data_IF_112935608715
#
_entry.id   IF_112935608715
#
_cell.length_a   1.000
_cell.length_b   1.000
_cell.length_c   1.000
_cell.angle_alpha   90.00
_cell.angle_beta   90.00
_cell.angle_gamma   90.00
#
_symmetry.space_group_name_H-M   'P 1'
#
loop_
_entity.id
_entity.type
_entity.pdbx_description
1 polymer ?
#
# COMPACT_ATOMS: atom_id res chain seq x y z
N UNK A 1 -6.60 1.81 30.82
CA UNK A 1 -7.27 0.90 29.92
C UNK A 1 -8.10 2.10 29.26
N UNK A 2 -7.58 3.12 27.98
CA UNK A 2 -8.22 3.62 27.08
C UNK A 2 -8.80 2.59 26.56
N UNK A 3 -10.06 2.71 25.76
CA UNK A 3 -10.71 1.81 25.17
C UNK A 3 -10.39 2.52 23.52
N UNK A 4 -9.68 2.18 22.53
CA UNK A 4 -9.78 1.99 21.44
C UNK A 4 -11.04 3.15 20.50
N UNK A 5 -11.26 3.77 20.74
CA UNK A 5 -12.83 4.42 19.78
C UNK A 5 -12.20 3.41 18.08
N UNK A 6 -13.16 2.78 17.41
CA UNK A 6 -12.80 2.01 16.41
C UNK A 6 -12.46 2.55 15.52
N UNK A 7 -11.36 2.54 14.91
CA UNK A 7 -10.68 2.76 13.09
C UNK A 7 -11.32 2.73 12.20
N UNK A 8 -12.79 2.03 12.37
CA UNK A 8 -13.55 2.11 11.62
C UNK A 8 -14.56 3.29 11.31
N UNK A 9 -15.39 4.09 12.56
CA UNK A 9 -15.70 5.49 11.94
C UNK A 9 -14.61 6.64 11.51
N UNK A 10 -13.42 6.85 11.94
CA UNK A 10 -12.64 7.44 11.37
C UNK A 10 -12.61 8.22 10.18
N UNK A 11 -13.14 7.08 8.94
CA UNK A 11 -13.34 7.12 7.66
C UNK A 11 -14.38 7.01 7.59
N UNK A 12 -15.56 6.86 8.26
CA UNK A 12 -16.60 6.31 8.01
C UNK A 12 -17.17 7.79 7.10
N UNK A 13 -18.28 7.78 6.17
CA UNK A 13 -19.12 8.86 5.28
C UNK A 13 -19.81 9.33 6.55
N UNK A 14 -19.80 10.97 6.53
CA UNK A 14 -20.60 11.45 7.75
C UNK A 14 -22.21 11.03 7.37
N UNK A 15 -22.95 10.92 8.12
CA UNK A 15 -24.51 10.77 8.51
C UNK A 15 -25.13 11.21 7.09
N UNK A 16 -25.13 12.11 6.08
CA UNK A 16 -25.09 12.65 5.01
C UNK A 16 -24.46 12.08 3.89
N UNK A 17 -23.97 11.16 3.82
CA UNK A 17 -22.94 11.16 2.71
C UNK A 17 -21.83 11.85 2.63
N UNK A 18 -21.47 13.03 3.47
CA UNK A 18 -20.68 13.73 2.89
C UNK A 18 -18.78 13.17 3.18
N UNK A 19 -17.97 14.01 2.60
CA UNK A 19 -16.90 13.47 3.41
C UNK A 19 -16.56 13.19 4.53
N UNK A 20 -15.62 12.29 4.94
CA UNK A 20 -15.13 12.14 5.97
C UNK A 20 -14.77 13.39 7.18
N UNK A 21 -15.72 13.53 8.40
CA UNK A 21 -15.05 15.41 8.88
C UNK A 21 -13.53 15.34 9.00
N UNK A 22 -12.49 14.69 8.86
CA UNK A 22 -11.10 14.82 8.77
C UNK A 22 -10.59 15.69 7.25
N UNK A 23 -11.25 14.64 6.49
CA UNK A 23 -10.92 14.98 4.91
C UNK A 23 -11.55 16.64 4.69
N UNK A 24 -12.93 16.67 5.18
CA UNK A 24 -13.35 18.05 4.93
C UNK A 24 -12.90 19.36 5.64
N UNK A 25 -12.21 18.69 6.82
CA UNK A 25 -11.55 19.60 7.55
C UNK A 25 -10.14 20.23 6.80
N UNK A 26 -9.08 18.50 6.46
CA UNK A 26 -7.68 18.81 5.31
C UNK A 26 -7.88 20.15 3.78
N UNK A 27 -9.30 19.73 3.43
CA UNK A 27 -9.79 20.30 2.28
C UNK A 27 -9.96 21.65 2.43
N UNK A 28 -10.50 22.28 3.87
CA UNK A 28 -10.62 24.08 4.52
C UNK A 28 -8.85 24.24 4.36
N UNK A 29 -8.03 23.34 5.35
CA UNK A 29 -6.85 24.22 5.42
C UNK A 29 -6.29 24.12 4.49
N UNK A 30 -6.18 23.12 3.41
CA UNK A 30 -5.51 23.36 1.90
C UNK A 30 -5.78 24.45 1.25
N UNK A 31 -7.66 24.61 1.26
CA UNK A 31 -7.70 26.15 0.69
C UNK A 31 -7.43 27.10 1.42
N UNK A 32 -7.14 27.42 2.72
CA UNK A 32 -6.99 28.16 3.59
C UNK A 32 -5.06 28.59 3.13
N UNK A 33 -4.43 27.66 2.88
CA UNK A 33 -3.06 27.41 2.71
C UNK A 33 -2.59 28.01 1.02
N UNK A 34 -3.63 27.60 0.36
CA UNK A 34 -3.14 28.30 -1.12
C UNK A 34 -3.94 29.81 -0.85
N UNK A 35 -4.63 30.22 -0.23
CA UNK A 35 -5.69 31.64 -0.26
C UNK A 35 -3.90 32.57 0.53
N UNK A 36 -3.66 31.57 1.24
CA UNK A 36 -2.51 32.96 2.41
C UNK A 36 -1.88 33.69 1.80
N UNK A 37 -0.69 33.27 1.19
CA UNK A 37 0.26 33.87 -0.40
C UNK A 37 -0.24 34.90 -1.01
N UNK A 38 -1.40 34.58 -1.27
CA UNK A 38 -1.58 36.31 -2.32
C UNK A 38 -2.73 37.41 -0.98
N UNK A 39 -3.10 36.59 -0.03
CA UNK A 39 -3.42 38.11 1.05
C UNK A 39 -2.24 38.39 2.01
N UNK A 40 -1.02 37.95 1.67
CA UNK A 40 0.27 38.33 2.03
C UNK A 40 0.60 39.47 1.57
N UNK A 41 0.47 39.49 0.54
CA UNK A 41 1.60 40.63 -0.90
C UNK A 41 0.84 42.15 -0.06
N UNK A 42 0.00 42.44 0.39
CA UNK A 42 -0.13 43.87 1.19
C UNK A 42 0.24 43.99 2.60
N UNK A 43 1.83 43.18 2.90
CA UNK A 43 2.52 43.77 4.13
C UNK A 43 2.49 43.03 5.26
N UNK A 44 2.98 41.72 5.14
CA UNK A 44 3.42 40.91 6.42
C UNK A 44 2.72 41.50 7.60
N UNK A 45 1.75 40.58 7.94
CA UNK A 45 1.18 40.21 8.95
C UNK A 45 0.73 39.22 9.78
N UNK A 46 0.84 38.49 8.98
CA UNK A 46 0.17 37.06 8.84
C UNK A 46 1.41 35.81 8.29
N UNK A 47 2.83 36.16 8.84
CA UNK A 47 3.61 35.58 8.16
C UNK A 47 3.82 34.00 9.26
N UNK A 48 3.36 34.18 10.53
CA UNK A 48 3.43 33.22 11.78
C UNK A 48 2.46 32.66 11.07
N UNK A 49 0.99 32.99 10.85
CA UNK A 49 0.02 32.51 10.63
C UNK A 49 -0.04 31.28 9.67
N UNK A 50 0.67 31.81 8.42
CA UNK A 50 0.76 30.90 7.53
C UNK A 50 1.85 29.66 7.58
N UNK A 51 2.49 30.41 8.29
CA UNK A 51 3.54 28.93 8.35
C UNK A 51 3.17 28.22 9.81
N UNK A 52 1.82 28.38 10.10
CA UNK A 52 1.21 27.43 11.31
C UNK A 52 0.49 26.67 9.98
N UNK A 53 -0.70 27.38 9.79
CA UNK A 53 -1.72 26.63 8.11
C UNK A 53 -0.89 25.69 7.81
N UNK A 54 0.45 26.14 7.19
CA UNK A 54 1.42 24.84 5.74
C UNK A 54 1.55 23.89 6.52
N UNK A 55 1.72 24.52 8.39
CA UNK A 55 2.46 22.99 9.35
C UNK A 55 1.77 22.32 9.32
N UNK A 56 0.14 22.65 9.71
CA UNK A 56 -0.59 22.16 10.10
C UNK A 56 -1.15 20.73 8.78
N UNK A 57 -0.97 21.61 7.46
CA UNK A 57 -1.17 20.93 6.41
C UNK A 57 -0.34 19.85 5.92
N UNK A 58 1.05 20.13 5.78
CA UNK A 58 2.00 19.11 6.03
C UNK A 58 1.69 17.60 6.92
N UNK A 59 1.63 18.15 8.24
CA UNK A 59 1.23 17.55 9.12
C UNK A 59 0.21 16.45 8.59
N UNK A 60 -0.99 16.51 8.51
CA UNK A 60 -2.39 16.59 8.27
C UNK A 60 -2.13 14.99 6.66
N UNK A 61 -1.37 15.99 5.90
CA UNK A 61 -0.92 15.08 4.93
C UNK A 61 0.07 13.92 5.04
N UNK A 62 1.37 14.38 5.89
CA UNK A 62 1.91 12.79 6.36
C UNK A 62 0.86 11.82 7.10
N UNK A 63 0.19 12.04 7.69
CA UNK A 63 -1.03 10.96 8.52
C UNK A 63 -2.02 10.31 7.33
N UNK A 64 -2.10 11.37 6.06
CA UNK A 64 -3.24 10.58 5.16
C UNK A 64 -2.41 9.74 4.63
N UNK A 65 -0.84 10.13 4.33
CA UNK A 65 -0.25 9.08 3.30
C UNK A 65 0.82 7.83 4.68
N UNK A 66 0.25 8.22 5.60
CA UNK A 66 0.85 6.81 6.36
C UNK A 66 -0.91 5.99 6.27
N UNK A 67 -2.02 6.38 6.39
CA UNK A 67 -3.04 5.75 6.61
C UNK A 67 -3.58 5.41 5.15
N UNK A 68 -3.21 6.02 3.89
CA UNK A 68 -3.41 5.55 2.68
C UNK A 68 -2.78 4.31 2.29
N UNK A 69 -1.23 4.52 2.95
CA UNK A 69 0.17 3.30 2.99
C UNK A 69 -0.66 2.10 3.69
N UNK A 70 -0.69 2.26 5.00
CA UNK A 70 -1.06 0.98 5.36
C UNK A 70 -2.92 0.37 5.28
N UNK A 71 -3.67 0.75 4.24
CA UNK A 71 -4.60 0.25 3.71
C UNK A 71 -4.23 0.31 2.50
N UNK A 72 -3.26 0.49 1.49
CA UNK A 72 -2.67 -0.28 0.58
C UNK A 72 -2.06 -1.87 0.40
N UNK A 73 -1.32 -2.02 1.66
CA UNK A 73 -0.60 -3.32 2.51
C UNK A 73 -1.86 -4.39 2.39
N UNK A 74 -1.36 -5.21 0.71
CA UNK A 74 -2.66 -6.34 0.91
C UNK A 74 -1.91 -7.21 2.32
N UNK A 75 -3.06 -7.73 3.05
CA UNK A 75 -3.09 -8.30 4.00
C UNK A 75 -3.07 -10.14 3.56
N UNK A 76 -3.02 -10.58 2.32
CA UNK A 76 -2.21 -11.65 1.70
C UNK A 76 -0.98 -11.18 1.21
N UNK A 77 -0.20 -10.38 1.08
CA UNK A 77 1.02 -9.98 1.01
C UNK A 77 1.78 -10.16 2.22
N UNK A 78 1.64 -9.93 3.49
CA UNK A 78 1.88 -10.39 4.41
C UNK A 78 2.12 -12.05 5.00
N UNK A 79 0.82 -12.84 4.36
CA UNK A 79 0.84 -13.80 4.98
C UNK A 79 1.69 -14.71 3.85
N UNK A 80 1.77 -14.26 2.48
CA UNK A 80 3.09 -14.79 2.22
C UNK A 80 4.62 -14.93 1.83
N UNK A 81 4.93 -13.59 2.95
CA UNK A 81 6.22 -13.17 3.61
C UNK A 81 6.64 -14.11 4.65
N UNK A 82 4.98 -14.73 5.57
CA UNK A 82 5.28 -14.78 6.88
C UNK A 82 5.74 -16.50 6.24
N UNK A 83 5.06 -17.35 5.16
CA UNK A 83 5.09 -18.56 4.78
C UNK A 83 6.69 -19.03 4.36
N UNK A 84 7.60 -17.86 3.74
CA UNK A 84 8.44 -18.04 3.43
C UNK A 84 10.23 -18.37 4.36
N UNK A 85 9.52 -18.18 5.80
CA UNK A 85 10.77 -17.99 6.89
C UNK A 85 10.57 -19.00 7.85
N UNK A 86 9.56 -19.84 7.93
CA UNK A 86 9.33 -21.13 8.49
C UNK A 86 10.43 -22.14 8.09
N UNK A 87 11.58 -22.18 8.81
CA UNK A 87 12.28 -23.14 8.92
C UNK A 87 13.25 -24.04 8.16
N UNK A 88 14.57 -23.39 8.50
CA UNK A 88 15.23 -24.40 7.70
C UNK A 88 16.59 -24.59 8.97
N UNK A 89 16.26 -25.56 9.79
CA UNK A 89 17.04 -25.77 10.61
C UNK A 89 17.53 -27.53 10.17
N UNK A 90 18.87 -26.99 9.99
CA UNK A 90 20.48 -28.21 9.75
C UNK A 90 20.23 -29.35 9.25
N UNK A 91 21.10 -29.79 8.46
CA UNK A 91 20.78 -31.17 8.00
C UNK A 91 21.58 -31.78 6.69
N UNK A 92 23.30 -31.00 6.62
CA UNK A 92 23.88 -31.86 5.40
C UNK A 92 23.33 -32.98 5.23
N UNK A 93 23.20 -33.62 3.44
CA UNK A 93 23.14 -34.69 3.16
C UNK A 93 22.79 -34.50 1.27
N UNK A 94 24.24 -34.29 0.90
CA UNK A 94 24.64 -34.19 -0.65
C UNK A 94 23.72 -35.78 -0.77
N UNK A 95 22.91 -35.44 -2.29
CA UNK A 95 22.57 -36.66 -2.78
C UNK A 95 22.88 -36.51 -4.14
N UNK A 96 23.44 -37.52 -4.93
CA UNK A 96 23.45 -37.17 -6.31
C UNK A 96 22.43 -37.55 -7.46
N UNK A 97 22.28 -37.38 -8.15
CA UNK A 97 21.68 -37.44 -9.49
C UNK A 97 21.53 -38.65 -9.84
N UNK A 98 20.45 -39.05 -9.37
CA UNK A 98 20.38 -40.65 -10.60
C UNK A 98 20.21 -40.39 -12.54
N UNK A 99 21.28 -40.68 -12.97
CA UNK A 99 21.25 -40.97 -14.21
C UNK A 99 20.41 -42.21 -15.00
N UNK A 100 19.74 -41.17 -15.89
CA UNK A 100 18.96 -42.33 -17.63
C UNK A 100 17.96 -43.61 -16.87
N UNK A 101 16.77 -43.75 -17.36
CA UNK A 101 16.13 -44.58 -17.11
C UNK A 101 14.69 -44.77 -17.48
N UNK A 102 14.24 -44.79 -18.91
CA UNK A 102 13.33 -45.08 -19.43
C UNK A 102 12.16 -46.06 -19.27
N UNK A 103 11.01 -45.98 -18.85
CA UNK A 103 9.87 -46.79 -19.50
C UNK A 103 8.56 -45.92 -18.45
N UNK A 104 7.33 -46.37 -19.19
CA UNK A 104 5.98 -45.04 -18.72
C UNK A 104 5.27 -45.88 -18.07
N UNK A 105 4.80 -44.88 -16.97
CA UNK A 105 3.19 -45.19 -16.40
C UNK A 105 2.94 -43.85 -16.80
N UNK A 106 1.46 -43.31 -16.64
CA UNK A 106 0.77 -42.38 -17.08
C UNK A 106 0.57 -41.38 -16.06
N UNK A 107 1.00 -40.43 -16.62
CA UNK A 107 0.47 -39.16 -15.98
C UNK A 107 -0.43 -38.84 -15.11
N UNK A 108 -0.60 -38.95 -13.66
CA UNK A 108 -1.64 -38.77 -13.01
C UNK A 108 -1.53 -37.01 -13.20
N UNK A 109 -2.26 -36.51 -13.70
CA UNK A 109 -2.57 -34.60 -14.29
C UNK A 109 -2.44 -34.70 -12.69
N UNK A 110 -1.24 -33.54 -12.55
CA UNK A 110 -1.39 -32.70 -11.48
C UNK A 110 -2.37 -31.66 -11.49
N UNK A 111 -3.38 -31.49 -10.50
CA UNK A 111 -4.49 -30.89 -10.54
C UNK A 111 -4.03 -29.61 -10.55
N UNK A 112 -4.89 -29.14 -11.47
CA UNK A 112 -4.52 -27.30 -11.82
C UNK A 112 -4.91 -26.66 -10.44
N UNK A 113 -3.49 -26.07 -10.11
CA UNK A 113 -3.69 -25.23 -8.74
C UNK A 113 -5.14 -24.29 -8.80
N UNK A 114 -5.39 -24.64 -7.81
CA UNK A 114 -6.67 -23.37 -7.66
C UNK A 114 -6.27 -21.86 -7.83
N UNK A 115 -6.86 -21.47 -9.33
CA UNK A 115 -6.34 -20.35 -9.76
C UNK A 115 -6.61 -19.76 -8.26
N UNK A 116 -5.68 -18.56 -7.96
CA UNK A 116 -5.75 -17.91 -6.54
C UNK A 116 -7.25 -16.98 -6.86
N UNK A 117 -7.87 -17.26 -5.45
CA UNK A 117 -9.43 -16.53 -5.85
C UNK A 117 -9.28 -15.47 -5.89
N UNK A 118 -10.21 -15.55 -7.18
CA UNK A 118 -9.91 -14.23 -7.80
C UNK A 118 -11.17 -13.30 -7.83
N UNK A 119 -11.62 -13.01 -6.56
CA UNK A 119 -11.64 -11.95 -5.27
C UNK A 119 -10.74 -10.82 -5.23
N UNK A 120 -11.68 -9.67 -5.75
CA UNK A 120 -10.78 -8.72 -5.76
C UNK A 120 -9.62 -8.26 -4.68
N UNK A 121 -8.61 -7.75 -4.39
CA UNK A 121 -7.78 -7.50 -3.76
C UNK A 121 -8.30 -6.82 -2.51
N UNK A 122 -9.20 -5.73 -2.50
CA UNK A 122 -9.83 -4.93 -1.94
C UNK A 122 -11.70 -5.08 -2.12
N UNK A 123 -11.94 -4.77 -0.43
CA UNK A 123 -13.46 -5.18 -0.89
C UNK A 123 -13.91 -3.28 -0.99
N UNK A 124 -14.95 -3.09 -1.70
CA UNK A 124 -15.47 -2.17 -2.53
C UNK A 124 -15.25 -0.86 -1.76
N UNK A 125 -15.78 -0.70 -0.18
CA UNK A 125 -15.75 -0.02 1.20
C UNK A 125 -13.96 0.56 1.11
N UNK A 126 -13.07 -0.41 0.76
CA UNK A 126 -11.90 0.18 1.48
C UNK A 126 -11.65 1.05 0.07
N UNK A 127 -12.04 0.51 -1.72
CA UNK A 127 -11.30 1.22 -2.19
C UNK A 127 -12.06 2.73 -2.42
N UNK A 128 -13.26 3.38 -1.79
CA UNK A 128 -13.96 4.13 -1.58
C UNK A 128 -12.97 4.87 -0.42
N UNK A 129 -12.65 4.54 0.31
CA UNK A 129 -11.74 5.02 1.35
C UNK A 129 -10.44 5.28 0.58
N UNK A 130 -9.61 4.43 0.19
CA UNK A 130 -8.48 5.05 -0.51
C UNK A 130 -8.78 6.33 -1.56
N UNK A 131 -9.49 6.16 -2.50
CA UNK A 131 -10.22 7.18 -3.19
C UNK A 131 -10.20 8.35 -2.63
N UNK A 132 -11.09 7.90 -1.57
CA UNK A 132 -11.19 10.06 -1.00
C UNK A 132 -10.09 10.35 -0.06
N UNK A 133 -9.05 9.52 0.19
CA UNK A 133 -8.01 10.03 0.61
C UNK A 133 -7.18 10.64 -0.41
N UNK A 134 -7.00 9.78 -1.93
CA UNK A 134 -5.78 9.77 -3.23
C UNK A 134 -6.94 11.57 -3.70
N UNK A 135 -7.79 11.71 -3.66
CA UNK A 135 -8.56 12.90 -3.69
C UNK A 135 -8.10 14.50 -2.97
N UNK A 136 -8.36 13.97 -1.59
CA UNK A 136 -8.11 14.77 -0.98
C UNK A 136 -6.33 14.92 -0.84
N UNK A 137 -5.39 14.17 -0.89
CA UNK A 137 -4.15 14.16 -1.19
C UNK A 137 -4.22 15.07 -2.74
N UNK A 138 -4.11 14.52 -3.60
CA UNK A 138 -4.27 15.81 -4.81
C UNK A 138 -4.67 17.16 -4.75
N UNK A 139 -6.28 16.91 -3.93
CA UNK A 139 -6.66 18.38 -4.17
C UNK A 139 -5.58 19.23 -3.30
N UNK A 140 -4.51 18.77 -2.42
CA UNK A 140 -3.84 19.40 -1.40
C UNK A 140 -2.28 19.33 -2.30
N UNK A 141 -2.30 18.97 -3.23
CA UNK A 141 -0.82 19.09 -4.23
C UNK A 141 0.20 18.02 -3.75
N UNK A 142 -0.42 16.77 -3.01
CA UNK A 142 0.42 15.98 -2.81
C UNK A 142 0.09 14.80 -3.53
N UNK A 143 0.13 14.92 -4.92
CA UNK A 143 -0.05 14.26 -6.17
C UNK A 143 1.38 13.13 -6.12
N UNK A 144 2.62 13.85 -6.08
CA UNK A 144 3.56 12.31 -6.43
C UNK A 144 4.06 11.91 -5.12
N UNK A 145 3.75 12.34 -3.99
CA UNK A 145 3.13 11.34 -2.38
C UNK A 145 2.55 10.21 -2.47
N UNK A 146 1.33 10.95 -2.98
CA UNK A 146 0.06 9.78 -3.09
C UNK A 146 0.35 8.96 -4.57
N UNK A 147 0.88 9.17 -5.44
CA UNK A 147 1.19 8.34 -6.36
C UNK A 147 2.31 7.47 -6.45
N UNK A 148 3.70 8.28 -5.35
CA UNK A 148 4.57 6.91 -4.77
C UNK A 148 4.31 5.41 -4.13
N UNK A 149 3.36 6.61 -2.70
CA UNK A 149 3.26 5.63 -2.06
C UNK A 149 2.09 3.94 -2.76
N UNK A 150 1.22 4.75 -3.77
CA UNK A 150 0.62 3.89 -4.42
C UNK A 150 1.66 2.78 -5.16
N UNK A 151 2.06 3.53 -5.84
CA UNK A 151 3.42 2.45 -7.12
C UNK A 151 4.14 0.99 -6.06
N UNK A 152 4.48 1.94 -5.17
CA UNK A 152 5.38 1.15 -4.07
C UNK A 152 4.72 -0.11 -3.73
N UNK A 153 3.46 0.27 -3.16
CA UNK A 153 2.79 -0.94 -2.49
C UNK A 153 2.43 -2.21 -3.23
N UNK A 154 1.87 -1.29 -4.84
CA UNK A 154 1.69 -2.15 -5.39
C UNK A 154 2.83 -3.14 -6.39
N UNK A 155 4.05 -2.62 -6.34
CA UNK A 155 4.76 -3.07 -6.76
C UNK A 155 5.53 -4.14 -6.10
N UNK A 156 5.36 -3.98 -4.85
CA UNK A 156 5.76 -4.74 -3.49
C UNK A 156 4.54 -6.03 -3.61
N UNK A 157 2.90 -5.83 -3.36
CA UNK A 157 2.03 -6.93 -3.73
C UNK A 157 2.31 -7.50 -5.05
N UNK A 158 2.83 -7.01 -6.36
CA UNK A 158 3.03 -7.83 -7.35
C UNK A 158 4.61 -9.10 -7.45
N UNK A 159 5.33 -8.29 -6.21
CA UNK A 159 6.51 -9.09 -6.28
C UNK A 159 6.27 -10.20 -5.20
N UNK A 160 5.47 -10.19 -3.95
CA UNK A 160 4.95 -11.20 -3.72
C UNK A 160 4.33 -11.97 -4.28
N UNK A 161 3.54 -11.75 -5.32
CA UNK A 161 2.83 -12.39 -6.00
C UNK A 161 3.30 -13.47 -7.10
N UNK A 162 4.69 -12.95 -7.49
CA UNK A 162 5.37 -13.78 -8.65
C UNK A 162 5.89 -14.49 -7.70
N UNK A 163 6.98 -14.02 -6.34
CA UNK A 163 7.15 -14.89 -5.34
C UNK A 163 6.49 -16.40 -5.07
N UNK A 164 5.26 -15.82 -4.87
CA UNK A 164 4.21 -17.38 -4.48
C UNK A 164 3.66 -17.69 -5.76
N UNK A 165 3.88 -17.77 -6.72
CA UNK A 165 4.14 -18.34 -8.34
C UNK A 165 5.47 -18.80 -8.26
N UNK A 166 6.31 -18.30 -7.69
CA UNK A 166 7.95 -19.92 -7.78
C UNK A 166 8.56 -18.69 -8.87
N UNK A 167 8.28 -17.39 -8.77
CA UNK A 167 9.09 -16.29 -9.78
C UNK A 167 10.26 -15.62 -8.74
N UNK A 168 11.42 -16.73 -8.75
CA UNK A 168 12.79 -15.72 -8.11
C UNK A 168 13.11 -14.27 -8.88
N UNK A 169 13.29 -13.40 -8.63
CA UNK A 169 14.47 -12.26 -9.12
C UNK A 169 15.61 -12.57 -9.43
N UNK A 170 15.74 -13.41 -10.85
CA UNK A 170 17.20 -14.09 -10.80
C UNK A 170 18.56 -13.02 -10.68
N UNK A 171 19.33 -13.38 -10.34
CA UNK A 171 20.42 -12.23 -9.82
C UNK A 171 21.20 -12.45 -11.84
N UNK A 172 22.35 -11.25 -11.66
CA UNK A 172 22.82 -10.93 -12.60
C UNK A 172 23.96 -12.36 -12.81
N UNK A 173 24.13 -13.02 -11.71
CA UNK A 173 25.09 -13.89 -11.52
C UNK A 173 24.50 -14.91 -12.37
N UNK A 174 22.81 -14.94 -12.52
CA UNK A 174 22.55 -16.27 -12.54
C UNK A 174 22.22 -16.35 -14.35
N UNK A 175 21.90 -14.74 -14.70
CA UNK A 175 21.82 -14.35 -16.18
C UNK A 175 23.12 -14.40 -16.62
N UNK A 176 24.32 -13.84 -16.18
CA UNK A 176 25.56 -14.27 -16.49
C UNK A 176 26.19 -15.69 -16.78
N UNK A 177 25.78 -16.38 -16.25
CA UNK A 177 26.38 -17.97 -16.29
C UNK A 177 25.07 -19.00 -17.52
N UNK A 178 24.03 -18.50 -17.58
CA UNK A 178 23.09 -18.86 -18.88
C UNK A 178 23.71 -19.18 -20.62
#
# INVERSE_FOLDING_TARGET
MAQSEGDDEKWAPGEDGEAPPLLAAIKRISALAGALPAATAEGSKYTIGVHRVTGVLHRAMTFVEDEFHGMLDDPRATKAAQAGDTGSATGKSIRRPPSFGHAGAAAEAVAPAVLGDSSPPFPPETVDRLRSMADAMMAAGYVTECTQVFLVARRNALDASLQSLGYEKASIDDVVKM
#
